data_IF_280396967676
#
_entry.id   IF_280396967676
#
_cell.length_a   1.000
_cell.length_b   1.000
_cell.length_c   1.000
_cell.angle_alpha   90.00
_cell.angle_beta   90.00
_cell.angle_gamma   90.00
#
_symmetry.space_group_name_H-M   'P 1'
#
loop_
_entity.id
_entity.type
_entity.pdbx_description
1 polymer ?
#
# COMPACT_ATOMS: atom_id res chain seq x y z
N UNK A 1 32.64 -22.13 41.87
CA UNK A 1 32.86 -22.27 40.21
C UNK A 1 31.31 -22.77 39.59
N UNK A 2 30.46 -21.99 39.98
CA UNK A 2 28.61 -22.32 39.57
C UNK A 2 28.46 -21.36 38.20
N UNK A 3 28.64 -22.00 37.32
CA UNK A 3 28.29 -21.38 35.92
C UNK A 3 27.09 -21.31 35.67
N UNK A 4 26.35 -20.27 35.46
CA UNK A 4 24.47 -19.97 34.97
C UNK A 4 24.41 -20.09 33.76
N UNK A 5 23.62 -20.73 33.42
CA UNK A 5 23.00 -21.56 31.82
C UNK A 5 22.09 -20.37 31.79
N UNK A 6 21.48 -19.65 31.39
CA UNK A 6 20.45 -18.87 31.66
C UNK A 6 20.63 -17.16 30.25
N UNK A 7 21.45 -17.53 29.18
CA UNK A 7 20.86 -16.65 28.10
C UNK A 7 20.46 -17.38 26.89
N UNK A 8 18.84 -17.69 26.68
CA UNK A 8 18.35 -18.31 25.84
C UNK A 8 17.68 -17.04 25.62
N UNK A 9 18.44 -16.04 24.50
CA UNK A 9 17.80 -15.14 23.93
C UNK A 9 17.40 -16.28 22.77
N UNK A 10 16.03 -15.97 23.37
CA UNK A 10 15.34 -16.60 21.74
C UNK A 10 15.62 -15.55 20.50
N UNK A 11 17.02 -15.68 20.01
CA UNK A 11 16.98 -15.10 18.16
C UNK A 11 15.64 -15.32 17.27
N UNK A 12 14.34 -14.94 17.35
CA UNK A 12 13.59 -15.00 16.05
C UNK A 12 14.65 -14.82 14.96
N UNK A 13 14.37 -16.27 14.47
CA UNK A 13 15.17 -16.30 12.94
C UNK A 13 13.84 -15.11 12.16
N UNK A 14 14.67 -14.30 11.59
CA UNK A 14 13.70 -13.92 10.53
C UNK A 14 13.69 -15.21 9.59
N UNK A 15 12.39 -15.15 9.23
CA UNK A 15 12.04 -16.38 7.99
C UNK A 15 12.30 -15.38 6.60
N UNK A 16 13.76 -15.83 6.38
CA UNK A 16 14.09 -15.29 4.93
C UNK A 16 13.00 -16.20 3.95
N UNK A 17 12.26 -14.74 3.28
CA UNK A 17 11.08 -15.52 2.75
C UNK A 17 10.13 -14.65 2.71
N UNK A 18 9.84 -14.43 3.82
CA UNK A 18 7.67 -14.02 4.08
C UNK A 18 7.82 -12.41 3.19
N UNK A 19 6.62 -12.84 2.88
CA UNK A 19 6.82 -11.60 1.69
C UNK A 19 6.11 -10.33 2.77
N UNK A 20 6.34 -9.06 1.68
CA UNK A 20 5.91 -7.89 2.42
C UNK A 20 4.93 -6.85 1.47
N UNK A 21 3.79 -6.84 1.52
CA UNK A 21 2.44 -6.37 1.17
C UNK A 21 2.70 -4.44 1.46
N UNK A 22 2.93 -3.91 0.63
CA UNK A 22 2.95 -2.31 0.62
C UNK A 22 1.52 -1.48 -0.40
N UNK A 23 0.81 -0.77 0.42
CA UNK A 23 -0.08 -0.18 -0.06
C UNK A 23 0.37 0.93 -0.72
N UNK A 24 -0.32 1.59 -1.90
CA UNK A 24 -0.02 2.68 -2.95
C UNK A 24 -1.35 3.13 -3.12
N UNK A 25 -1.93 4.28 -2.40
CA UNK A 25 -2.85 4.59 -3.19
C UNK A 25 -2.92 6.10 -3.75
N UNK A 26 -3.79 6.76 -4.07
CA UNK A 26 -4.04 7.93 -4.68
C UNK A 26 -3.24 7.71 -6.49
N UNK A 27 -3.57 6.47 -6.54
CA UNK A 27 -2.68 5.75 -8.06
C UNK A 27 -3.85 6.45 -8.82
N UNK A 28 -3.54 6.79 -10.29
CA UNK A 28 -4.66 6.82 -11.27
C UNK A 28 -5.21 5.65 -12.20
N UNK A 29 -6.46 5.76 -12.47
CA UNK A 29 -7.18 5.11 -12.98
C UNK A 29 -6.37 4.69 -13.95
N UNK A 30 -6.73 3.35 -14.39
CA UNK A 30 -6.04 2.79 -15.98
C UNK A 30 -4.59 2.21 -15.79
N UNK A 31 -3.65 2.93 -14.91
CA UNK A 31 -2.37 2.66 -14.46
C UNK A 31 -2.32 0.66 -14.45
N UNK A 32 -1.52 0.15 -15.35
CA UNK A 32 -1.33 -1.54 -15.30
C UNK A 32 -0.51 -2.04 -14.71
N UNK A 33 -0.22 -2.93 -14.23
CA UNK A 33 0.32 -3.57 -12.95
C UNK A 33 1.85 -3.70 -13.23
N UNK A 34 2.10 -4.03 -14.47
CA UNK A 34 2.89 -4.37 -15.43
C UNK A 34 3.85 -3.18 -15.10
N UNK A 35 3.13 -1.88 -15.74
CA UNK A 35 4.04 -0.63 -15.52
C UNK A 35 4.40 -0.65 -14.47
N UNK A 36 3.60 -0.48 -13.37
CA UNK A 36 4.22 -0.44 -12.19
C UNK A 36 5.74 -1.17 -11.73
N UNK A 37 5.78 -2.67 -12.21
CA UNK A 37 7.14 -3.90 -12.25
C UNK A 37 8.11 -3.12 -12.64
N UNK A 38 7.55 -2.60 -13.87
CA UNK A 38 8.90 -2.13 -15.01
C UNK A 38 9.41 -0.88 -14.39
N UNK A 39 8.81 0.12 -14.11
CA UNK A 39 9.33 1.24 -13.13
C UNK A 39 9.82 0.91 -11.97
N UNK A 40 9.13 0.26 -11.29
CA UNK A 40 10.61 0.14 -10.35
C UNK A 40 11.41 -0.60 -9.98
N UNK A 41 11.29 -1.76 -11.43
CA UNK A 41 12.59 -2.48 -11.62
C UNK A 41 13.22 -1.59 -11.79
N UNK A 42 13.35 -0.81 -12.66
CA UNK A 42 13.83 0.53 -13.23
C UNK A 42 14.59 1.30 -12.61
N UNK A 43 13.87 1.70 -11.62
CA UNK A 43 14.28 2.97 -10.55
C UNK A 43 14.98 2.23 -9.38
N UNK A 44 14.55 1.35 -8.98
CA UNK A 44 15.13 0.74 -7.44
C UNK A 44 15.83 -0.22 -7.68
N UNK A 45 15.66 -1.28 -9.13
CA UNK A 45 16.11 -2.79 -9.31
C UNK A 45 16.03 -3.82 -8.05
N UNK A 46 14.45 -3.50 -7.72
CA UNK A 46 14.10 -4.81 -6.96
C UNK A 46 13.26 -5.45 -7.87
N UNK A 47 13.35 -6.66 -7.74
CA UNK A 47 12.10 -7.73 -8.40
C UNK A 47 10.33 -7.60 -7.51
N UNK A 48 9.61 -7.27 -7.87
CA UNK A 48 8.35 -7.00 -7.20
C UNK A 48 7.05 -7.96 -8.34
N UNK A 49 5.72 -8.11 -7.10
CA UNK A 49 4.74 -8.13 -7.95
C UNK A 49 3.94 -6.74 -7.76
N UNK A 50 2.89 -6.74 -8.66
CA UNK A 50 1.91 -5.58 -7.99
C UNK A 50 0.29 -5.66 -8.51
N UNK A 51 -0.06 -5.12 -8.11
CA UNK A 51 -1.98 -5.27 -8.46
C UNK A 51 -2.69 -4.08 -8.28
N UNK A 52 -3.74 -3.44 -9.11
CA UNK A 52 -4.32 -2.84 -9.04
C UNK A 52 -5.56 -3.01 -8.15
N UNK A 53 -5.86 -2.85 -7.03
CA UNK A 53 -7.86 -3.11 -6.55
C UNK A 53 -8.68 -2.42 -7.59
N UNK A 54 -9.86 -2.99 -7.93
CA UNK A 54 -10.80 -2.85 -8.19
C UNK A 54 -11.53 -1.69 -7.85
N UNK A 55 -11.84 -0.75 -8.55
CA UNK A 55 -12.04 0.64 -8.06
C UNK A 55 -13.76 1.28 -8.43
N UNK A 56 -14.69 1.68 -7.92
CA UNK A 56 -16.24 2.27 -7.59
C UNK A 56 -16.00 3.25 -8.71
N UNK A 57 -17.22 3.22 -9.87
CA UNK A 57 -16.96 4.23 -10.28
C UNK A 57 -17.09 5.62 -10.12
N UNK A 58 -17.66 6.14 -9.37
CA UNK A 58 -17.74 7.02 -8.33
C UNK A 58 -16.32 7.52 -7.85
N UNK A 59 -15.35 6.55 -7.36
CA UNK A 59 -13.99 7.26 -6.64
C UNK A 59 -12.87 7.88 -7.71
N UNK A 60 -12.27 8.31 -7.52
CA UNK A 60 -11.40 9.65 -7.87
C UNK A 60 -10.21 8.72 -8.53
N UNK A 61 -9.63 7.72 -7.56
CA UNK A 61 -8.68 7.49 -7.62
C UNK A 61 -8.76 6.03 -7.69
N UNK A 62 -7.44 5.43 -7.45
CA UNK A 62 -7.40 3.55 -7.70
C UNK A 62 -6.12 3.49 -6.44
N UNK A 63 -6.48 2.07 -6.22
CA UNK A 63 -5.25 1.76 -4.80
C UNK A 63 -4.19 0.40 -5.51
N UNK A 64 -3.36 0.38 -5.41
CA UNK A 64 -2.29 -0.62 -5.47
C UNK A 64 -1.92 -1.29 -4.73
N UNK A 65 -1.48 -2.78 -5.01
CA UNK A 65 -0.60 -3.38 -3.97
C UNK A 65 0.81 -3.97 -4.13
N UNK A 66 2.00 -3.61 -3.81
CA UNK A 66 2.94 -4.12 -4.16
C UNK A 66 3.64 -4.96 -3.31
N UNK A 67 3.85 -6.06 -4.09
CA UNK A 67 4.33 -7.47 -3.15
C UNK A 67 5.89 -7.90 -2.96
N UNK A 68 6.57 -7.69 -2.43
CA UNK A 68 8.07 -7.27 -2.14
C UNK A 68 8.55 -8.43 -1.67
N UNK A 69 9.53 -9.50 -2.18
CA UNK A 69 10.69 -10.43 -1.15
C UNK A 69 11.60 -9.60 -0.35
N UNK A 70 12.16 -10.15 0.85
CA UNK A 70 13.30 -9.68 1.35
C UNK A 70 13.14 -8.03 1.74
N UNK A 71 13.37 -8.46 3.30
CA UNK A 71 13.46 -7.18 3.78
C UNK A 71 14.08 -5.63 3.63
N UNK A 72 15.74 -6.03 2.76
CA UNK A 72 16.51 -4.95 2.16
C UNK A 72 15.62 -5.07 1.16
N UNK A 73 14.95 -5.22 0.33
CA UNK A 73 13.90 -4.57 -0.97
C UNK A 73 13.01 -3.83 -0.77
N UNK A 74 12.34 -4.59 0.44
CA UNK A 74 11.21 -3.84 1.31
C UNK A 74 11.66 -1.77 1.68
N UNK A 75 12.32 -2.35 2.42
CA UNK A 75 13.50 -0.67 2.83
C UNK A 75 13.82 -0.05 1.88
N UNK A 76 14.49 -0.68 0.53
CA UNK A 76 14.81 -0.34 -0.43
C UNK A 76 13.10 0.84 -1.23
N UNK A 77 12.66 -0.10 -1.75
CA UNK A 77 10.92 0.59 -1.29
C UNK A 77 10.50 1.59 -0.80
N UNK A 78 10.39 1.04 0.35
CA UNK A 78 10.27 2.23 1.17
C UNK A 78 10.60 3.67 1.09
N UNK A 79 11.77 3.67 1.34
CA UNK A 79 12.68 4.82 1.13
C UNK A 79 12.74 5.62 0.04
N UNK A 80 12.73 4.83 -1.34
CA UNK A 80 12.25 5.39 -2.54
C UNK A 80 10.76 5.89 -2.67
N UNK A 81 9.52 5.18 -2.46
CA UNK A 81 8.51 5.86 -2.27
C UNK A 81 8.28 7.05 -1.20
N UNK A 82 8.75 7.46 -0.28
CA UNK A 82 8.68 8.14 0.76
C UNK A 82 10.13 9.37 0.87
N UNK A 83 11.05 8.99 0.18
CA UNK A 83 11.79 9.82 0.36
C UNK A 83 12.27 11.72 -0.09
N UNK A 84 12.18 12.58 0.62
CA UNK A 84 12.37 13.46 0.51
C UNK A 84 12.27 13.94 -0.59
N UNK A 85 13.31 13.95 -1.43
CA UNK A 85 14.21 14.58 -2.29
C UNK A 85 13.27 13.83 -3.61
N UNK A 86 12.18 13.66 -3.73
CA UNK A 86 11.09 13.30 -4.52
C UNK A 86 9.96 12.84 -4.32
N UNK A 87 9.03 12.56 -6.03
CA UNK A 87 7.50 12.46 -5.55
C UNK A 87 7.47 11.44 -6.95
N UNK A 88 6.72 10.46 -6.51
CA UNK A 88 6.28 9.35 -7.55
C UNK A 88 5.18 10.28 -7.89
N UNK A 89 4.81 10.21 -9.51
CA UNK A 89 3.55 10.66 -9.58
C UNK A 89 3.25 10.14 -10.95
N UNK A 90 1.85 9.60 -10.90
CA UNK A 90 1.19 9.74 -12.39
C UNK A 90 0.93 10.52 -13.53
N UNK A 91 1.01 10.33 -14.74
CA UNK A 91 0.91 11.17 -15.65
C UNK A 91 -0.08 12.58 -15.57
N UNK A 92 -1.26 12.21 -15.11
CA UNK A 92 -1.82 13.34 -14.53
C UNK A 92 -1.20 14.15 -13.51
N UNK A 93 -0.06 14.20 -12.96
CA UNK A 93 0.30 15.04 -11.61
C UNK A 93 -0.14 14.02 -10.47
N UNK A 94 -0.71 13.01 -10.40
CA UNK A 94 -1.25 12.51 -9.29
C UNK A 94 -0.19 11.91 -8.30
N UNK A 95 0.06 12.34 -7.24
CA UNK A 95 1.62 11.80 -6.46
C UNK A 95 1.26 10.29 -5.59
N UNK A 96 1.62 9.38 -5.80
CA UNK A 96 2.08 8.07 -5.21
C UNK A 96 1.81 8.62 -3.66
N UNK A 97 0.90 7.99 -3.12
CA UNK A 97 0.83 7.85 -1.42
C UNK A 97 1.03 6.23 -0.76
N UNK A 98 1.92 5.99 -0.16
CA UNK A 98 2.12 5.10 0.96
C UNK A 98 1.04 4.96 1.87
N UNK A 99 0.40 3.52 2.18
CA UNK A 99 -0.38 4.11 3.26
C UNK A 99 -0.89 3.09 4.30
N UNK A 100 -0.19 1.63 3.72
CA UNK A 100 0.35 0.45 4.46
C UNK A 100 1.94 -0.21 3.93
N UNK A 101 2.07 -0.45 4.90
CA UNK A 101 3.56 -2.12 5.18
C UNK A 101 3.52 -2.81 6.17
N UNK A 102 2.93 -3.89 5.68
CA UNK A 102 2.63 -4.62 6.22
C UNK A 102 3.12 -6.47 5.79
N UNK A 103 3.68 -7.36 6.97
CA UNK A 103 4.40 -8.94 6.55
C UNK A 103 2.52 -9.59 6.11
N UNK A 104 2.91 -9.84 5.04
CA UNK A 104 2.13 -11.11 5.13
C UNK A 104 2.30 -12.53 5.30
N UNK A 105 1.63 -12.91 5.68
CA UNK A 105 1.79 -14.22 6.33
C UNK A 105 1.07 -15.26 6.00
N UNK A 106 0.52 -14.99 5.15
CA UNK A 106 -0.63 -15.65 4.81
C UNK A 106 -1.07 -16.32 2.98
N UNK A 107 -0.22 -17.44 2.64
CA UNK A 107 -0.48 -17.85 1.00
C UNK A 107 -1.43 -16.82 0.21
N UNK A 108 -2.70 -17.32 0.95
CA UNK A 108 -4.01 -16.93 0.82
C UNK A 108 -4.31 -15.56 0.21
N UNK A 109 -3.58 -14.22 0.92
CA UNK A 109 -3.26 -13.15 0.06
C UNK A 109 -2.73 -13.17 -1.24
N UNK A 110 -1.91 -13.96 -1.64
CA UNK A 110 -0.91 -14.11 -3.15
C UNK A 110 -2.01 -14.86 -3.93
N UNK A 111 -2.89 -15.54 -3.44
CA UNK A 111 -3.98 -16.61 -4.34
C UNK A 111 -5.12 -15.76 -4.59
N UNK A 112 -5.41 -14.41 -3.43
CA UNK A 112 -6.66 -13.48 -3.79
C UNK A 112 -6.15 -12.75 -5.03
N UNK A 113 -4.94 -11.79 -4.67
CA UNK A 113 -4.42 -10.67 -5.43
C UNK A 113 -4.40 -11.91 -7.50
N UNK A 114 -3.81 -13.16 -7.66
CA UNK A 114 -3.43 -13.25 -8.52
C UNK A 114 -4.70 -14.15 -9.30
N UNK A 115 -5.98 -14.19 -8.36
CA UNK A 115 -7.49 -14.27 -8.77
C UNK A 115 -8.17 -13.16 -9.64
N UNK A 116 -7.46 -12.28 -8.81
CA UNK A 116 -8.22 -10.86 -9.36
C UNK A 116 -7.46 -9.74 -10.66
N UNK A 117 -5.97 -10.50 -10.44
CA UNK A 117 -5.52 -10.45 -11.91
C UNK A 117 -5.76 -10.42 -12.66
N UNK A 118 -6.37 -11.73 -12.90
CA UNK A 118 -6.87 -13.16 -14.19
C UNK A 118 -7.93 -12.52 -14.60
N UNK A 119 -8.44 -11.53 -13.66
CA UNK A 119 -10.28 -10.85 -14.11
C UNK A 119 -10.11 -9.87 -14.99
N UNK A 120 -8.62 -9.21 -14.56
CA UNK A 120 -8.40 -7.48 -14.74
C UNK A 120 -7.76 -8.03 -16.16
N UNK A 121 -6.83 -9.19 -16.55
CA UNK A 121 -6.28 -8.82 -17.73
C UNK A 121 -7.41 -8.72 -19.30
N UNK A 122 -8.34 -9.65 -18.69
CA UNK A 122 -9.57 -9.86 -19.79
C UNK A 122 -10.18 -7.86 -20.04
N UNK A 123 -9.42 -7.41 -19.42
CA UNK A 123 -9.74 -5.88 -19.91
C UNK A 123 -8.93 -4.80 -20.56
N UNK A 124 -8.16 -5.58 -20.92
CA UNK A 124 -6.76 -4.56 -22.27
C UNK A 124 -8.02 -3.01 -22.81
N UNK A 125 -7.13 -2.66 -21.87
CA UNK A 125 -7.26 -1.25 -22.44
C UNK A 125 -5.66 -0.86 -22.54
N UNK A 126 -5.15 -0.57 -24.08
CA UNK A 126 -3.72 -0.10 -23.39
C UNK A 126 -4.21 1.75 -23.12
N UNK A 127 -3.56 1.59 -21.74
CA UNK A 127 -3.70 3.37 -21.09
C UNK A 127 -2.47 3.58 -20.90
N UNK A 128 -2.33 4.90 -21.50
CA UNK A 128 -0.83 5.62 -21.84
C UNK A 128 -0.69 6.02 -19.92
N UNK A 129 -1.24 5.58 -19.15
CA UNK A 129 -0.98 5.80 -17.88
C UNK A 129 0.59 5.70 -17.58
N UNK A 130 1.56 6.60 -17.37
CA UNK A 130 2.94 6.12 -16.81
C UNK A 130 3.53 6.82 -15.76
N UNK A 131 4.02 6.26 -14.51
CA UNK A 131 4.88 6.84 -13.97
C UNK A 131 6.09 7.52 -13.90
N UNK A 132 5.80 8.70 -13.73
CA UNK A 132 7.00 9.69 -13.43
C UNK A 132 7.78 9.65 -12.03
N UNK A 133 9.03 10.18 -11.73
CA UNK A 133 10.06 10.76 -10.65
C UNK A 133 10.05 12.38 -11.02
N UNK A 134 9.48 12.82 -9.88
CA UNK A 134 9.65 14.62 -10.12
C UNK A 134 10.38 14.92 -8.81
N UNK A 135 11.21 15.37 -9.08
CA UNK A 135 12.77 15.94 -8.59
C UNK A 135 12.06 17.00 -7.53
N UNK A 136 12.51 17.23 -6.11
CA UNK A 136 12.36 18.08 -5.41
C UNK A 136 13.43 19.72 -5.76
N UNK A 137 12.26 20.63 -5.23
CA UNK A 137 12.65 21.94 -5.79
C UNK A 137 12.13 22.67 -7.33
N UNK A 138 11.33 21.62 -8.37
CA UNK A 138 10.40 21.80 -9.51
C UNK A 138 9.34 22.23 -9.00
N UNK A 139 8.64 23.12 -9.74
CA UNK A 139 6.95 23.28 -9.68
C UNK A 139 6.18 22.71 -9.47
N UNK A 140 6.61 21.23 -10.39
CA UNK A 140 5.52 20.23 -10.12
C UNK A 140 5.93 19.43 -9.40
N UNK A 141 7.21 19.34 -8.71
CA UNK A 141 7.26 18.35 -7.32
C UNK A 141 7.11 19.50 -5.96
N UNK A 142 6.18 20.68 -5.96
CA UNK A 142 5.60 22.02 -5.61
C UNK A 142 4.31 21.09 -5.27
N UNK A 143 3.49 21.11 -6.10
CA UNK A 143 2.02 20.92 -6.90
C UNK A 143 2.14 19.24 -6.12
N UNK A 144 2.75 18.47 -6.93
CA UNK A 144 2.85 17.01 -6.37
C UNK A 144 2.74 17.34 -4.98
N UNK A 145 3.31 17.94 -3.81
CA UNK A 145 3.42 17.95 -2.55
C UNK A 145 2.03 18.14 -2.08
N UNK A 146 2.00 19.50 -2.57
CA UNK A 146 0.37 19.79 -2.01
C UNK A 146 -0.81 18.63 -2.15
N UNK A 147 -0.67 17.91 -3.44
CA UNK A 147 -1.99 16.82 -3.51
C UNK A 147 -1.56 15.94 -2.62
N UNK A 148 -0.29 15.50 -2.69
CA UNK A 148 0.30 14.44 -1.10
C UNK A 148 -0.09 14.76 0.03
N UNK A 149 -0.62 16.02 0.36
CA UNK A 149 -0.86 16.21 1.93
C UNK A 149 -2.16 16.42 1.94
N UNK A 150 -2.91 16.90 1.00
CA UNK A 150 -4.36 17.02 0.89
C UNK A 150 -4.67 15.28 0.64
N UNK A 151 -4.51 14.45 0.19
CA UNK A 151 -4.69 13.03 0.43
C UNK A 151 -4.31 12.55 1.42
N UNK A 152 -3.52 12.91 2.24
CA UNK A 152 -3.31 12.26 3.72
C UNK A 152 -4.19 12.78 4.70
N UNK A 153 -4.60 14.46 4.12
CA UNK A 153 -5.90 14.58 5.21
C UNK A 153 -6.72 14.09 5.27
N UNK A 154 -7.06 13.55 3.52
CA UNK A 154 -8.67 13.08 3.61
C UNK A 154 -8.49 11.34 3.96
N UNK A 155 -7.76 10.80 3.83
CA UNK A 155 -7.19 9.52 4.47
C UNK A 155 -7.36 9.21 5.71
N UNK A 156 -6.77 10.62 7.02
CA UNK A 156 -6.72 10.68 7.86
C UNK A 156 -8.12 10.88 8.11
N UNK A 157 -9.25 11.52 7.74
CA UNK A 157 -10.32 11.48 7.88
C UNK A 157 -11.40 10.57 7.52
N UNK A 158 -11.31 9.87 6.51
CA UNK A 158 -11.73 8.26 6.52
C UNK A 158 -11.89 7.65 7.70
N UNK A 159 -10.71 7.25 8.01
CA UNK A 159 -10.03 6.75 9.10
C UNK A 159 -10.81 6.94 10.22
N UNK A 160 -11.12 8.63 10.38
CA UNK A 160 -11.96 9.19 11.65
C UNK A 160 -13.22 8.61 11.65
N UNK A 161 -13.67 8.50 10.40
CA UNK A 161 -15.04 8.13 10.09
C UNK A 161 -15.62 7.01 10.14
N UNK A 162 -14.47 5.59 9.89
CA UNK A 162 -14.61 4.28 10.14
C UNK A 162 -14.04 4.23 11.62
N UNK A 163 -13.52 4.71 12.68
CA UNK A 163 -13.89 4.49 13.59
C UNK A 163 -14.61 5.08 14.47
N UNK A 164 -15.56 6.09 13.99
CA UNK A 164 -16.71 6.73 14.81
C UNK A 164 -17.90 5.39 14.41
N UNK A 165 -17.83 4.90 13.14
CA UNK A 165 -18.70 3.64 13.04
C UNK A 165 -18.69 3.09 13.60
N UNK A 166 -17.81 1.94 14.15
CA UNK A 166 -17.37 1.66 14.25
C UNK A 166 -17.78 1.34 16.43
N UNK A 167 -17.51 2.68 17.06
CA UNK A 167 -18.04 2.33 18.76
C UNK A 167 -19.37 2.73 18.21
N UNK A 168 -20.28 2.99 17.17
CA UNK A 168 -21.81 3.71 17.44
C UNK A 168 -22.23 2.08 17.47
N UNK A 169 -21.54 1.51 15.90
CA UNK A 169 -22.24 0.24 15.86
C UNK A 169 -22.08 -0.91 17.37
N UNK A 170 -21.06 -0.63 17.75
CA UNK A 170 -20.80 -1.77 19.37
C UNK A 170 -21.95 -1.03 20.44
N UNK A 171 -22.01 0.24 20.43
CA UNK A 171 -23.18 1.18 21.28
C UNK A 171 -24.56 -0.17 20.78
N UNK A 172 -24.97 0.52 19.70
CA UNK A 172 -26.48 -0.33 19.22
C UNK A 172 -26.15 -2.20 19.79
N UNK A 173 -25.10 -2.51 19.43
CA UNK A 173 -24.36 -4.21 19.75
C UNK A 173 -24.77 -4.43 21.59
N UNK A 174 -24.23 -3.24 21.89
CA UNK A 174 -24.83 -3.54 23.29
C UNK A 174 -25.98 -3.34 23.92
N UNK A 175 -26.48 -2.36 23.15
CA UNK A 175 -28.22 -1.71 24.16
C UNK A 175 -29.08 -2.89 23.49
N UNK A 176 -28.94 -3.44 22.16
CA UNK A 176 -29.48 -4.69 21.53
C UNK A 176 -29.53 -5.93 22.36
N UNK A 177 -28.31 -6.35 23.00
CA UNK A 177 -28.09 -7.56 24.18
C UNK A 177 -28.73 -7.53 25.52
N UNK A 178 -29.07 -6.10 25.85
CA UNK A 178 -29.23 -5.82 27.17
C UNK A 178 -30.95 -5.85 26.90
N UNK A 179 -31.49 -5.64 25.99
CA UNK A 179 -32.91 -5.95 25.74
C UNK A 179 -33.21 -7.01 25.19
N UNK A 180 -32.78 -8.07 25.12
CA UNK A 180 -32.91 -9.33 24.66
C UNK A 180 -32.33 -10.07 26.22
N UNK A 181 -32.13 -9.37 27.35
CA UNK A 181 -31.81 -10.06 28.52
C UNK A 181 -32.88 -9.57 30.07
N UNK A 182 -34.14 -9.20 29.64
CA UNK A 182 -35.06 -8.85 30.17
C UNK A 182 -36.23 -9.65 29.50
#
# INVERSE_FOLDING_TARGET
MNGNPSQRAGRVREIEGTPHMIIVDNLERGLSPLKIVEFLHKKVSISCEAFISPCMSSEWYTRGTILVDGKTNVDKLSDFLEGPDHIIISSSGRPWVMTEKTRVHEPSIKNFMLISQKQQQSRRSETMNEPKVVASGTEEYKKAKLLKDLFWEFANHQCQLHRRLLIEEGRIWHLSNAMQKR
#
